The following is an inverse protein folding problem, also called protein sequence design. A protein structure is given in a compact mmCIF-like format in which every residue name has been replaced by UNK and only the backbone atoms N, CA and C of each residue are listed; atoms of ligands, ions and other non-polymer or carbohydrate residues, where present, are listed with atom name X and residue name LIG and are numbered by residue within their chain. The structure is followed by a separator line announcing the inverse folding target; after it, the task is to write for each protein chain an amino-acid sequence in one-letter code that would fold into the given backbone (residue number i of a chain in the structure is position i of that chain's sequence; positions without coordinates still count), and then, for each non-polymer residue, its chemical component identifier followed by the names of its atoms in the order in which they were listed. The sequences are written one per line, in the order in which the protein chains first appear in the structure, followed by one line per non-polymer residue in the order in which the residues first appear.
data_IF_918211143235
#
_entry.id   IF_918211143235
#
_cell.length_a   1.000
_cell.length_b   1.000
_cell.length_c   1.000
_cell.angle_alpha   90.00
_cell.angle_beta   90.00
_cell.angle_gamma   90.00
#
_symmetry.space_group_name_H-M   'P 1'
#
loop_
_entity.id
_entity.type
_entity.pdbx_description
1 polymer ?
#
# COMPACT_ATOMS: atom_id res chain seq x y z
N UNK A 1 4.25 1.32 6.02
CA UNK A 1 3.54 0.13 4.98
C UNK A 1 3.16 0.36 3.72
N UNK A 2 3.41 0.12 2.67
CA UNK A 2 2.90 0.16 1.51
C UNK A 2 2.11 -1.05 0.87
N UNK A 3 0.92 -0.84 0.11
CA UNK A 3 -0.19 -1.73 0.13
C UNK A 3 -0.34 -1.04 -1.49
N UNK A 4 0.26 -2.46 -2.34
CA UNK A 4 0.05 -2.26 -3.98
C UNK A 4 -1.10 -2.21 -4.51
N UNK A 5 -1.22 -2.18 -5.79
CA UNK A 5 -2.50 -2.07 -6.37
C UNK A 5 -3.08 -3.96 -6.37
N UNK A 6 -4.28 -4.20 -5.60
CA UNK A 6 -4.56 -5.31 -5.12
C UNK A 6 -3.68 -6.46 -4.89
N UNK A 7 -2.73 -5.83 -3.72
CA UNK A 7 -1.45 -6.74 -3.58
C UNK A 7 -0.69 -7.16 -4.29
N UNK A 8 -0.78 -6.43 -5.73
CA UNK A 8 0.35 -6.72 -6.70
C UNK A 8 1.57 -5.70 -6.67
N UNK A 9 2.64 -5.83 -7.23
CA UNK A 9 4.14 -5.15 -7.04
C UNK A 9 4.02 -4.87 -8.41
N UNK A 10 3.52 -3.78 -8.63
CA UNK A 10 3.53 -2.87 -10.08
C UNK A 10 2.98 -1.39 -9.58
N UNK A 11 2.78 -0.73 -10.42
CA UNK A 11 2.07 0.42 -10.53
C UNK A 11 2.57 1.42 -10.16
N UNK A 12 2.80 2.85 -9.46
CA UNK A 12 3.06 3.94 -8.92
C UNK A 12 3.66 3.47 -6.98
N UNK A 13 2.80 2.63 -7.00
CA UNK A 13 3.79 2.22 -5.19
C UNK A 13 5.29 1.14 -5.49
N UNK A 14 5.09 0.55 -6.51
CA UNK A 14 6.27 -0.27 -6.53
C UNK A 14 7.47 0.56 -6.98
N UNK A 15 6.54 1.72 -8.09
CA UNK A 15 8.09 2.40 -8.01
C UNK A 15 8.63 3.41 -6.99
N UNK A 16 7.50 3.57 -5.78
CA UNK A 16 7.45 4.84 -4.73
C UNK A 16 8.86 3.80 -3.84
N UNK A 17 8.38 2.85 -3.83
CA UNK A 17 8.96 1.34 -2.66
C UNK A 17 10.34 1.29 -3.27
N UNK A 18 10.49 0.80 -4.08
CA UNK A 18 11.84 0.95 -4.95
C UNK A 18 12.81 1.90 -4.85
N UNK A 19 12.50 3.07 -4.78
CA UNK A 19 13.21 4.45 -4.63
C UNK A 19 13.27 4.57 -3.18
N UNK A 20 12.40 4.46 -2.44
CA UNK A 20 12.24 4.73 -0.90
C UNK A 20 13.29 3.89 -0.18
N UNK A 21 13.64 2.48 -0.80
CA UNK A 21 14.15 1.57 0.46
C UNK A 21 15.80 1.83 -0.19
N UNK A 22 15.58 2.21 -1.41
CA UNK A 22 17.84 2.81 -2.06
C UNK A 22 17.90 3.28 -1.43
N UNK A 23 17.28 4.68 -1.45
CA UNK A 23 17.93 5.78 -0.23
C UNK A 23 17.45 5.89 1.40
N UNK A 24 16.86 5.07 1.47
CA UNK A 24 16.42 5.14 2.88
C UNK A 24 16.69 3.59 3.91
N UNK A 25 17.86 3.50 3.31
CA UNK A 25 18.17 1.84 4.04
C UNK A 25 17.82 1.41 5.63
N UNK A 26 18.05 2.88 6.42
CA UNK A 26 17.64 1.89 7.25
C UNK A 26 16.22 2.13 8.69
N UNK A 27 15.91 2.86 7.31
CA UNK A 27 13.60 2.91 7.50
C UNK A 27 13.43 1.85 7.31
N UNK A 28 12.59 1.17 8.44
CA UNK A 28 11.71 0.40 8.22
C UNK A 28 10.69 0.88 6.81
N UNK A 29 10.29 -0.26 5.95
CA UNK A 29 9.64 -0.28 4.57
C UNK A 29 9.11 -1.48 4.13
N UNK A 30 8.07 -1.95 4.43
CA UNK A 30 7.54 -3.28 4.04
C UNK A 30 6.43 -2.67 2.91
N UNK A 31 6.17 -3.73 2.29
CA UNK A 31 5.46 -4.02 0.67
C UNK A 31 4.84 -5.20 0.87
N UNK A 32 3.42 -5.21 1.25
CA UNK A 32 2.40 -6.16 1.69
C UNK A 32 1.89 -7.04 -0.09
N UNK A 33 2.54 -7.81 -0.25
CA UNK A 33 2.61 -8.67 -2.10
C UNK A 33 2.87 -10.56 -1.47
N UNK A 34 2.50 -10.43 -2.45
CA UNK A 34 3.06 -12.51 -2.52
C UNK A 34 3.36 -12.31 -3.94
N UNK A 35 3.90 -11.21 -5.01
CA UNK A 35 4.42 -11.59 -6.21
C UNK A 35 5.98 -11.29 -5.67
N UNK A 36 6.63 -11.22 -4.95
CA UNK A 36 8.14 -10.79 -4.19
C UNK A 36 7.99 -10.92 -2.93
N UNK A 37 9.53 -12.00 -2.58
CA UNK A 37 10.34 -12.59 -1.32
C UNK A 37 11.36 -12.11 -1.06
N UNK A 38 11.05 -11.85 0.71
CA UNK A 38 12.27 -11.21 0.88
C UNK A 38 12.22 -10.47 2.50
N UNK A 39 13.45 -9.29 3.17
CA UNK A 39 13.24 -8.88 4.17
C UNK A 39 11.99 -8.18 4.12
N UNK A 40 11.84 -7.07 3.35
CA UNK A 40 10.76 -5.96 3.02
C UNK A 40 9.25 -6.87 2.83
N UNK A 41 9.20 -7.95 1.82
CA UNK A 41 7.56 -8.66 1.71
C UNK A 41 7.50 -8.87 2.40
N UNK A 42 5.78 -8.91 2.59
CA UNK A 42 5.02 -9.15 3.51
C UNK A 42 3.68 -10.09 2.97
N UNK A 43 3.29 -11.32 3.24
CA UNK A 43 2.37 -11.43 2.53
C UNK A 43 1.16 -10.71 2.79
N UNK A 44 -0.33 -10.57 2.17
CA UNK A 44 -1.39 -10.29 2.39
C UNK A 44 -1.84 -11.39 3.45
N UNK A 45 -2.06 -12.66 3.18
CA UNK A 45 -2.60 -13.41 4.20
C UNK A 45 -1.92 -13.83 5.44
N UNK A 46 -0.89 -13.01 5.95
CA UNK A 46 -0.38 -13.22 7.28
C UNK A 46 -1.17 -12.14 8.24
N UNK A 47 -1.62 -12.80 9.69
CA UNK A 47 -1.43 -11.97 10.54
C UNK A 47 -0.52 -10.82 10.66
N UNK A 48 0.74 -10.72 10.76
CA UNK A 48 1.42 -9.58 10.39
C UNK A 48 1.21 -8.74 9.51
N UNK A 49 0.58 -8.95 8.72
CA UNK A 49 0.61 -7.94 7.49
C UNK A 49 -0.51 -6.60 8.48
N UNK A 50 -1.70 -7.09 8.87
CA UNK A 50 -2.73 -6.34 9.15
C UNK A 50 -2.12 -5.67 11.18
N UNK A 51 -1.15 -6.50 11.77
CA UNK A 51 -0.70 -6.09 12.42
C UNK A 51 0.39 -4.42 12.29
N UNK A 52 1.47 -5.27 11.33
CA UNK A 52 1.95 -3.83 10.42
C UNK A 52 1.13 -2.86 9.65
N UNK A 53 0.58 -2.97 9.38
CA UNK A 53 -0.68 -1.60 8.73
C UNK A 53 -1.09 -0.83 9.77
N UNK A 54 -1.41 -1.59 10.81
CA UNK A 54 -2.58 -0.76 12.13
C UNK A 54 -1.36 -0.38 12.84
N UNK A 55 -0.22 -0.48 13.27
CA UNK A 55 0.90 -0.05 13.65
C UNK A 55 2.13 0.93 13.04
N UNK A 56 1.53 1.30 11.74
CA UNK A 56 2.38 2.06 10.96
C UNK A 56 2.24 3.00 10.80
N UNK A 57 3.53 3.85 11.05
CA UNK A 57 3.17 5.38 10.71
C UNK A 57 2.70 6.09 9.86
N UNK A 58 3.24 5.30 8.84
CA UNK A 58 2.87 6.17 7.35
C UNK A 58 2.22 4.78 6.27
N UNK A 59 0.90 4.75 5.82
CA UNK A 59 0.43 3.84 5.10
C UNK A 59 -0.01 4.45 3.66
N UNK A 60 0.54 3.48 2.66
CA UNK A 60 0.58 4.18 1.50
C UNK A 60 -0.53 3.30 0.65
N UNK A 61 -1.19 3.89 -0.36
CA UNK A 61 -2.42 3.14 -0.94
C UNK A 61 -2.63 3.03 -2.20
N UNK A 62 -3.11 2.66 -2.80
CA UNK A 62 -3.18 2.58 -4.62
C UNK A 62 -4.88 2.70 -4.62
N UNK A 63 -5.23 1.25 -3.62
CA UNK A 63 -6.76 1.43 -3.57
C UNK A 63 -7.57 1.84 -2.11
N UNK A 64 -8.90 1.62 -2.09
CA UNK A 64 -9.33 1.88 -0.53
C UNK A 64 -8.70 0.48 0.34
N UNK A 65 -8.96 0.76 1.19
CA UNK A 65 -8.29 0.12 2.34
C UNK A 65 -9.94 -0.04 2.87
N UNK A 66 -10.02 -2.14 3.26
CA UNK A 66 -11.21 -2.44 4.15
C UNK A 66 -11.17 -1.91 5.28
N UNK A 67 -12.17 -1.65 5.37
CA UNK A 67 -12.87 -0.84 6.69
C UNK A 67 -12.55 -1.59 8.01
N UNK A 68 -12.10 -2.82 8.02
CA UNK A 68 -11.72 -3.66 9.21
C UNK A 68 -9.93 -3.34 9.41
N UNK A 69 -9.33 -2.30 8.56
CA UNK A 69 -7.92 -2.16 9.08
C UNK A 69 -8.22 -0.46 9.59
N UNK A 70 -7.71 -0.25 10.51
CA UNK A 70 -7.23 1.02 11.56
C UNK A 70 -6.33 1.43 10.88
N UNK A 71 -5.18 2.14 9.90
CA UNK A 71 -3.73 2.78 10.23
C UNK A 71 -3.63 3.87 11.23
N UNK A 72 -3.14 3.43 12.03
CA UNK A 72 -3.01 4.65 13.41
C UNK A 72 -2.40 6.22 12.78
N UNK A 73 -1.44 5.77 11.96
CA UNK A 73 -0.54 6.70 11.46
C UNK A 73 -1.38 7.46 10.31
N UNK A 74 -0.02 8.07 9.25
CA UNK A 74 -0.19 8.62 8.28
C UNK A 74 -0.83 7.81 6.79
N UNK A 75 -2.10 8.57 6.45
CA UNK A 75 -2.14 7.68 5.17
C UNK A 75 -2.32 8.63 3.83
N UNK A 76 -1.33 7.94 3.03
CA UNK A 76 -1.21 8.65 1.66
C UNK A 76 -1.91 7.37 0.81
N UNK A 77 -2.78 8.33 0.01
CA UNK A 77 -3.37 7.85 -1.32
C UNK A 77 -2.92 8.06 -2.73
N UNK A 78 -2.46 6.94 -3.37
CA UNK A 78 -1.43 7.37 -4.83
C UNK A 78 -2.87 7.51 -5.86
N UNK A 79 -4.09 6.37 -5.49
CA UNK A 79 -5.02 6.37 -6.43
C UNK A 79 -4.06 5.78 -8.14
N UNK A 80 -5.08 5.27 -8.74
CA UNK A 80 -4.98 4.54 -10.13
C UNK A 80 -4.37 5.32 -11.27
N UNK A 81 -4.47 6.59 -11.46
CA UNK A 81 -4.39 7.53 -12.35
C UNK A 81 -5.74 8.83 -12.81
N UNK A 82 -5.61 8.96 -13.40
CA UNK A 82 -6.25 10.22 -14.35
C UNK A 82 -7.96 9.67 -14.59
N UNK A 83 -8.80 9.83 -14.02
CA UNK A 83 -10.28 9.22 -14.68
C UNK A 83 -10.76 9.97 -15.67
N UNK A 84 -11.05 8.73 -16.57
CA UNK A 84 -11.62 8.87 -17.92
C UNK A 84 -13.61 8.68 -17.51
N UNK A 85 -13.61 7.62 -16.54
CA UNK A 85 -14.91 7.49 -16.40
C UNK A 85 -15.62 8.58 -15.13
N UNK A 86 -16.77 8.59 -14.75
CA UNK A 86 -17.09 9.36 -13.44
C UNK A 86 -17.51 8.24 -12.44
N UNK A 87 -16.32 8.66 -11.22
CA UNK A 87 -16.40 7.85 -10.25
C UNK A 87 -17.08 8.28 -9.06
N UNK A 88 -16.97 7.60 -7.99
CA UNK A 88 -17.80 7.80 -6.83
C UNK A 88 -18.77 9.13 -6.53
N UNK A 89 -18.98 10.62 -6.15
CA UNK A 89 -19.70 10.70 -5.81
C UNK A 89 -20.13 11.07 -7.51
N UNK A 90 -19.50 11.61 -8.67
CA UNK A 90 -20.24 11.22 -9.81
C UNK A 90 -20.93 10.37 -10.88
N UNK A 91 -20.71 8.85 -9.91
CA UNK A 91 -21.12 7.91 -10.49
C UNK A 91 -22.55 8.02 -10.08
N UNK A 92 -23.71 6.93 -10.72
CA UNK A 92 -25.18 6.81 -10.62
C UNK A 92 -25.25 5.62 -9.20
N UNK A 93 -23.95 5.21 -9.17
CA UNK A 93 -23.65 4.01 -8.12
C UNK A 93 -23.97 4.58 -6.66
#
# INVERSE_FOLDING_TARGET
VILGDHHQYIGNSKYLFTYFVKHNPMTACYFVTDDRRGPHFISPRSEKADELINSARVVLVENDIPETLQPNGTLIQLHQGTPIMQLFLDSKE
#
